data_IF_100930382599
#
_entry.id   IF_100930382599
#
_cell.length_a   1.000
_cell.length_b   1.000
_cell.length_c   1.000
_cell.angle_alpha   90.00
_cell.angle_beta   90.00
_cell.angle_gamma   90.00
#
_symmetry.space_group_name_H-M   'P 1'
#
loop_
_entity.id
_entity.type
_entity.pdbx_description
1 polymer ?
#
# COMPACT_ATOMS: atom_id res chain seq x y z
N UNK A 1 -29.04 -15.83 -65.79
CA UNK A 1 -29.86 -15.50 -64.62
C UNK A 1 -29.49 -16.47 -63.26
N UNK A 2 -27.86 -16.06 -62.75
CA UNK A 2 -26.94 -16.99 -61.96
C UNK A 2 -26.27 -15.67 -61.60
N UNK A 3 -26.25 -14.45 -61.13
CA UNK A 3 -24.94 -13.58 -60.73
C UNK A 3 -25.79 -12.90 -59.00
N UNK A 4 -27.44 -13.06 -58.96
CA UNK A 4 -27.69 -12.61 -57.50
C UNK A 4 -27.64 -13.31 -56.53
N UNK A 5 -27.19 -14.54 -56.62
CA UNK A 5 -26.79 -15.19 -54.83
C UNK A 5 -25.50 -15.63 -54.95
N UNK A 6 -24.71 -14.59 -55.26
CA UNK A 6 -23.33 -14.53 -55.13
C UNK A 6 -22.93 -13.61 -54.24
N UNK A 7 -23.66 -12.39 -54.63
CA UNK A 7 -23.45 -11.10 -53.95
C UNK A 7 -24.12 -10.99 -52.57
N UNK A 8 -25.49 -11.59 -52.26
CA UNK A 8 -26.04 -11.87 -51.22
C UNK A 8 -25.23 -13.22 -50.53
N UNK A 9 -24.67 -14.07 -50.31
CA UNK A 9 -23.75 -14.63 -49.80
C UNK A 9 -22.28 -14.12 -49.57
N UNK A 10 -21.89 -13.03 -50.42
CA UNK A 10 -20.76 -12.31 -50.03
C UNK A 10 -20.86 -10.58 -48.82
N UNK A 11 -22.20 -10.37 -49.23
CA UNK A 11 -22.75 -9.69 -48.01
C UNK A 11 -23.01 -10.14 -46.34
N UNK A 12 -23.53 -11.22 -46.37
CA UNK A 12 -23.41 -11.87 -45.07
C UNK A 12 -22.55 -12.04 -44.29
N UNK A 13 -21.25 -12.96 -45.47
CA UNK A 13 -19.94 -13.02 -44.85
C UNK A 13 -19.26 -12.00 -44.47
N UNK A 14 -18.82 -10.49 -44.85
CA UNK A 14 -18.86 -9.21 -45.21
C UNK A 14 -19.60 -8.84 -43.27
N UNK A 15 -20.65 -8.96 -43.24
CA UNK A 15 -21.27 -8.70 -41.65
C UNK A 15 -20.98 -9.59 -40.60
N UNK A 16 -20.72 -11.17 -41.51
CA UNK A 16 -20.08 -12.01 -39.97
C UNK A 16 -18.62 -11.43 -39.35
N UNK A 17 -17.67 -10.96 -40.45
CA UNK A 17 -16.88 -10.22 -39.89
C UNK A 17 -16.36 -8.84 -39.05
N UNK A 18 -17.32 -8.33 -38.92
CA UNK A 18 -18.14 -7.19 -38.36
C UNK A 18 -18.19 -6.92 -36.92
N UNK A 19 -18.75 -8.47 -36.76
CA UNK A 19 -19.00 -9.06 -35.38
C UNK A 19 -17.54 -9.57 -34.30
N UNK A 20 -16.14 -9.03 -35.04
CA UNK A 20 -14.97 -9.57 -34.56
C UNK A 20 -15.11 -9.21 -32.68
N UNK A 21 -15.26 -9.59 -31.30
CA UNK A 21 -14.81 -9.45 -30.79
C UNK A 21 -13.84 -8.85 -30.35
N UNK A 22 -14.41 -7.15 -30.30
CA UNK A 22 -13.71 -6.40 -29.14
C UNK A 22 -13.02 -6.57 -28.36
N UNK A 23 -12.51 -7.72 -28.26
CA UNK A 23 -11.69 -7.49 -26.51
C UNK A 23 -11.64 -6.32 -25.92
N UNK A 24 -12.14 -5.95 -25.36
CA UNK A 24 -11.65 -4.92 -24.05
C UNK A 24 -10.39 -5.09 -23.74
N UNK A 25 -9.55 -4.20 -23.82
CA UNK A 25 -8.22 -4.13 -23.62
C UNK A 25 -8.32 -3.96 -22.01
N UNK A 26 -8.26 -4.67 -20.81
CA UNK A 26 -8.55 -4.47 -20.10
C UNK A 26 -7.26 -3.09 -19.68
N UNK A 27 -7.86 -2.08 -19.12
CA UNK A 27 -7.17 -1.09 -18.73
C UNK A 27 -6.33 -1.17 -17.60
N UNK A 28 -5.22 -1.43 -17.53
CA UNK A 28 -4.33 -1.31 -16.26
C UNK A 28 -4.68 -0.58 -14.92
N UNK A 29 -4.91 -0.93 -13.78
CA UNK A 29 -4.98 0.36 -12.49
C UNK A 29 -3.57 0.72 -12.45
N UNK A 30 -3.33 2.17 -12.42
CA UNK A 30 -1.99 2.48 -11.85
C UNK A 30 -2.01 3.54 -10.62
N UNK A 31 -1.00 2.94 -9.79
CA UNK A 31 -1.14 3.58 -7.96
C UNK A 31 0.05 4.15 -7.58
N UNK A 32 0.47 5.54 -7.17
CA UNK A 32 1.41 5.77 -6.39
C UNK A 32 1.05 5.77 -4.85
N UNK A 33 2.48 6.08 -4.36
CA UNK A 33 2.48 6.45 -3.04
C UNK A 33 2.79 5.92 -1.98
N UNK A 34 2.32 6.01 -0.54
CA UNK A 34 2.77 5.38 0.56
C UNK A 34 3.95 4.46 0.63
N UNK A 35 5.11 3.67 1.22
CA UNK A 35 5.42 2.30 1.09
C UNK A 35 5.25 1.46 1.82
N UNK A 36 4.62 2.04 2.66
CA UNK A 36 4.10 1.40 4.31
C UNK A 36 3.40 -0.35 3.27
N UNK A 37 2.06 0.13 2.28
CA UNK A 37 1.17 -0.97 2.40
C UNK A 37 1.77 -1.39 0.86
N UNK A 38 3.00 -1.45 0.61
CA UNK A 38 3.73 -1.86 -0.63
C UNK A 38 3.32 -3.39 -1.10
N UNK A 39 3.60 -4.30 -0.18
CA UNK A 39 4.00 -5.56 0.11
C UNK A 39 3.24 -6.16 0.04
N UNK A 40 1.90 -5.52 0.63
CA UNK A 40 -0.11 -6.15 0.23
C UNK A 40 -0.40 -5.77 -0.72
N UNK A 41 -0.25 -4.42 -1.43
CA UNK A 41 -0.40 -4.32 -2.53
C UNK A 41 -0.22 -5.00 -3.99
N UNK A 42 1.12 -5.30 -3.78
CA UNK A 42 1.96 -6.21 -4.75
C UNK A 42 1.23 -7.99 -4.79
N UNK A 43 0.77 -8.47 -3.49
CA UNK A 43 0.24 -9.45 -3.44
C UNK A 43 -0.94 -9.67 -3.99
N UNK A 44 -1.67 -8.37 -3.69
CA UNK A 44 -2.99 -7.70 -4.12
C UNK A 44 -3.53 -7.96 -5.79
N UNK A 45 -2.58 -7.26 -6.42
CA UNK A 45 -2.21 -6.82 -7.73
C UNK A 45 -1.80 -8.12 -8.20
N UNK A 46 -1.17 -9.27 -7.85
CA UNK A 46 -1.14 -10.74 -8.43
C UNK A 46 -2.29 -11.16 -8.48
N UNK A 47 -2.94 -11.42 -6.94
CA UNK A 47 -3.94 -12.37 -7.37
C UNK A 47 -5.08 -11.60 -8.28
N UNK A 48 -5.16 -10.38 -8.10
CA UNK A 48 -6.48 -9.78 -8.83
C UNK A 48 -6.15 -10.01 -10.43
N UNK A 49 -5.06 -9.55 -10.74
CA UNK A 49 -4.63 -10.04 -11.77
C UNK A 49 -4.61 -11.43 -13.08
N UNK A 50 -4.43 -12.27 -11.48
CA UNK A 50 -4.89 -13.98 -12.16
C UNK A 50 -6.55 -13.99 -12.25
N UNK A 51 -7.29 -13.51 -11.24
CA UNK A 51 -8.43 -13.60 -11.47
C UNK A 51 -9.35 -12.44 -12.70
N UNK A 52 -8.80 -11.75 -12.98
CA UNK A 52 -9.46 -10.67 -13.62
C UNK A 52 -8.80 -10.72 -14.89
N UNK A 53 -7.58 -10.73 -15.09
CA UNK A 53 -6.97 -9.93 -16.48
C UNK A 53 -6.27 -8.59 -16.42
N UNK A 54 -6.92 -7.97 -15.35
CA UNK A 54 -6.77 -6.76 -14.72
C UNK A 54 -5.50 -6.46 -14.54
N UNK A 55 -4.71 -5.86 -15.04
CA UNK A 55 -2.80 -5.41 -14.46
C UNK A 55 -3.14 -3.96 -13.26
N UNK A 56 -2.43 -4.58 -12.18
CA UNK A 56 -2.49 -3.45 -11.31
C UNK A 56 -1.22 -2.44 -10.91
N UNK A 57 -0.19 -1.68 -11.11
CA UNK A 57 0.70 -1.04 -10.92
C UNK A 57 1.00 -0.24 -10.33
N UNK A 58 1.39 -0.42 -8.86
CA UNK A 58 1.65 0.34 -8.17
C UNK A 58 3.06 0.98 -7.67
N UNK A 59 3.54 2.54 -7.44
CA UNK A 59 4.44 2.78 -7.69
C UNK A 59 5.27 3.80 -5.86
N UNK A 60 6.25 2.17 -5.25
CA UNK A 60 6.55 2.70 -3.95
C UNK A 60 7.29 4.10 -3.83
N UNK A 61 6.65 5.26 -4.31
CA UNK A 61 7.42 7.04 -3.94
C UNK A 61 7.03 7.27 -2.85
N UNK A 62 6.80 6.63 -1.89
CA UNK A 62 6.27 7.91 -0.34
C UNK A 62 4.89 8.61 -0.60
N UNK A 63 4.18 8.97 0.29
CA UNK A 63 2.52 9.53 0.42
C UNK A 63 3.00 10.97 -0.33
N UNK A 64 3.62 11.57 -0.35
CA UNK A 64 3.92 12.70 -0.73
C UNK A 64 4.01 12.73 -2.15
N UNK A 65 4.48 11.82 -2.72
CA UNK A 65 4.68 11.33 -4.49
C UNK A 65 3.40 11.11 -4.50
N UNK A 66 2.77 10.42 -4.17
CA UNK A 66 1.15 9.36 -4.50
C UNK A 66 0.32 10.86 -4.43
N UNK A 67 0.46 11.51 -3.44
CA UNK A 67 -1.20 12.37 -3.35
C UNK A 67 -0.62 13.04 -4.30
N UNK A 68 1.00 13.81 -4.94
CA UNK A 68 1.28 14.68 -6.12
C UNK A 68 0.45 14.14 -7.47
N UNK A 69 1.06 12.91 -7.68
CA UNK A 69 0.36 12.30 -8.76
C UNK A 69 -1.37 12.17 -9.13
N UNK A 70 -1.92 11.90 -7.69
CA UNK A 70 -3.48 11.41 -7.42
C UNK A 70 -4.05 13.10 -7.72
N UNK A 71 -3.45 13.91 -7.70
CA UNK A 71 -3.81 15.39 -7.51
C UNK A 71 -3.70 16.27 -9.25
N UNK A 72 -2.71 15.40 -9.59
CA UNK A 72 -2.30 15.74 -11.38
C UNK A 72 -2.78 14.66 -12.34
N UNK A 73 -3.81 14.11 -11.52
CA UNK A 73 -4.25 12.79 -12.37
C UNK A 73 -3.33 11.83 -13.27
N UNK A 74 -1.80 11.51 -12.83
CA UNK A 74 -1.28 10.84 -13.50
C UNK A 74 -1.39 9.67 -13.01
N UNK A 75 -2.17 9.31 -12.13
CA UNK A 75 -2.62 8.34 -11.70
C UNK A 75 -3.93 7.80 -11.13
N UNK A 76 -4.53 6.42 -10.68
CA UNK A 76 -5.87 5.86 -11.06
C UNK A 76 -6.37 6.42 -9.27
N UNK A 77 -5.31 5.88 -8.39
CA UNK A 77 -5.16 5.99 -6.97
C UNK A 77 -4.06 6.79 -6.20
N UNK A 78 -4.02 7.49 -5.41
CA UNK A 78 -2.62 7.54 -4.43
C UNK A 78 -3.01 7.01 -3.11
N UNK A 79 -1.91 6.39 -2.44
CA UNK A 79 -1.85 6.15 -1.08
C UNK A 79 -0.82 7.12 -0.59
N UNK A 80 -1.74 7.10 1.17
CA UNK A 80 -0.74 8.26 1.82
C UNK A 80 -0.81 7.59 3.67
N UNK A 81 0.00 7.33 4.17
CA UNK A 81 0.28 6.79 5.61
C UNK A 81 -0.35 8.09 6.84
N UNK A 82 -0.88 9.46 6.11
CA UNK A 82 -1.87 10.13 6.63
C UNK A 82 -3.10 10.54 6.11
N UNK A 83 -4.04 11.17 6.95
CA UNK A 83 -5.31 11.43 6.28
C UNK A 83 -4.84 12.49 5.77
N UNK A 84 -5.42 13.44 4.13
CA UNK A 84 -5.63 15.07 3.71
C UNK A 84 -6.56 15.46 4.79
N UNK A 85 -6.03 16.63 5.10
CA UNK A 85 -7.55 17.46 5.33
C UNK A 85 -8.43 17.75 4.73
N UNK A 86 -10.11 17.90 5.21
CA UNK A 86 -11.14 17.78 4.63
C UNK A 86 -10.75 18.89 3.25
N UNK A 87 -10.26 19.89 3.82
CA UNK A 87 -10.68 21.10 2.57
C UNK A 87 -9.67 20.83 1.37
N UNK A 88 -8.68 20.16 1.57
CA UNK A 88 -7.88 20.01 0.66
C UNK A 88 -8.57 18.44 -0.51
N UNK A 89 -8.94 17.09 0.22
CA UNK A 89 -10.23 16.80 -0.61
C UNK A 89 -11.00 17.22 -1.60
N UNK A 90 -11.68 18.34 -0.84
CA UNK A 90 -12.78 19.02 -1.65
C UNK A 90 -12.34 20.00 -2.56
N UNK A 91 -11.52 20.48 -2.90
CA UNK A 91 -10.30 21.28 -3.29
C UNK A 91 -10.06 20.99 -4.74
N UNK A 92 -9.33 19.50 -4.31
CA UNK A 92 -8.51 18.92 -5.44
C UNK A 92 -10.00 17.78 -5.97
N UNK A 93 -10.88 17.77 -5.51
CA UNK A 93 -12.32 16.23 -6.21
C UNK A 93 -11.62 15.49 -5.50
N UNK A 94 -11.25 14.62 -4.64
CA UNK A 94 -10.56 13.89 -4.04
C UNK A 94 -11.40 12.77 -2.87
N UNK A 95 -11.80 11.42 -2.96
CA UNK A 95 -12.18 11.25 -1.99
C UNK A 95 -10.69 10.37 -1.16
N UNK A 96 -11.13 9.68 0.07
CA UNK A 96 -10.00 9.33 1.02
C UNK A 96 -10.59 8.24 1.72
N UNK A 97 -10.52 7.24 1.83
CA UNK A 97 -10.90 6.01 3.11
C UNK A 97 -9.65 4.97 3.56
N UNK A 98 -9.87 4.01 4.38
CA UNK A 98 -8.65 3.43 4.96
C UNK A 98 -8.46 1.93 4.20
N UNK A 99 -7.84 1.89 3.62
CA UNK A 99 -6.91 0.43 2.90
C UNK A 99 -6.76 -1.08 3.76
N UNK A 100 -5.84 -0.44 4.88
CA UNK A 100 -5.04 -1.10 5.21
C UNK A 100 -4.84 -0.43 6.56
N UNK A 101 -4.16 -1.48 7.74
CA UNK A 101 -3.81 -0.92 8.75
C UNK A 101 -2.55 -2.15 9.46
N UNK A 102 -1.88 -1.39 9.63
CA UNK A 102 -0.50 -2.20 10.60
C UNK A 102 -0.22 -1.54 11.78
N UNK A 103 0.83 -2.36 12.14
CA UNK A 103 1.44 -1.76 13.39
C UNK A 103 2.98 -1.41 13.45
N UNK A 104 3.14 -0.19 13.65
CA UNK A 104 4.63 0.28 14.11
C UNK A 104 5.15 -0.63 15.91
N UNK A 105 5.94 -1.57 15.69
CA UNK A 105 6.64 -2.00 16.78
C UNK A 105 7.99 -1.73 17.34
N UNK A 106 8.48 -1.61 18.39
CA UNK A 106 9.93 -1.74 19.04
C UNK A 106 9.94 -2.85 19.07
N UNK A 107 11.38 -3.60 18.42
CA UNK A 107 12.00 -4.41 18.34
C UNK A 107 13.27 -4.16 19.10
N UNK A 108 13.32 -5.03 20.32
CA UNK A 108 14.78 -5.22 20.60
C UNK A 108 15.18 -6.52 20.92
N UNK A 109 16.91 -6.67 20.66
CA UNK A 109 17.71 -7.68 20.95
C UNK A 109 18.12 -7.24 21.93
N UNK A 110 17.30 -7.88 23.60
CA UNK A 110 18.20 -7.82 24.85
C UNK A 110 18.46 -9.29 25.01
N UNK A 111 19.59 -10.16 25.84
CA UNK A 111 19.59 -11.17 26.51
C UNK A 111 18.90 -11.06 27.85
N UNK A 112 18.37 -12.75 27.68
CA UNK A 112 17.03 -12.88 29.02
C UNK A 112 15.66 -12.30 28.70
N UNK A 113 15.30 -11.44 27.49
CA UNK A 113 14.40 -10.92 27.70
C UNK A 113 13.62 -11.55 26.43
N UNK A 114 12.61 -12.31 26.63
CA UNK A 114 11.48 -13.15 25.29
C UNK A 114 10.82 -11.95 24.69
N UNK A 115 10.17 -12.31 23.97
CA UNK A 115 8.74 -11.44 23.12
C UNK A 115 7.99 -10.81 23.79
N UNK A 116 7.31 -9.72 23.83
CA UNK A 116 6.26 -9.65 24.85
C UNK A 116 6.70 -9.32 25.95
N UNK A 117 7.65 -9.06 26.85
CA UNK A 117 7.64 -9.25 27.94
C UNK A 117 8.26 -7.61 28.60
N UNK A 118 8.63 -7.15 27.50
CA UNK A 118 9.24 -5.32 27.85
C UNK A 118 8.28 -4.43 27.36
N UNK A 119 7.67 -3.53 28.59
CA UNK A 119 6.98 -3.08 28.66
C UNK A 119 7.29 -1.60 28.48
N UNK A 120 6.80 -0.68 27.67
CA UNK A 120 7.77 0.45 27.61
C UNK A 120 6.53 2.20 27.47
N UNK A 121 6.54 2.61 28.14
CA UNK A 121 5.90 4.02 28.32
C UNK A 121 6.14 4.47 27.18
N UNK A 122 5.14 5.54 26.33
CA UNK A 122 5.44 6.13 25.34
C UNK A 122 6.45 7.48 26.01
N UNK A 123 7.01 7.74 26.94
CA UNK A 123 8.07 8.71 27.74
C UNK A 123 8.70 7.98 27.62
N UNK A 124 8.96 7.37 27.88
CA UNK A 124 10.25 6.35 28.02
C UNK A 124 10.46 5.77 26.41
N UNK A 125 9.98 5.32 25.38
CA UNK A 125 10.39 5.28 24.52
C UNK A 125 11.16 6.27 23.96
N UNK A 126 10.29 7.66 24.03
CA UNK A 126 10.81 8.76 23.26
C UNK A 126 11.63 9.42 23.82
N UNK A 127 12.53 8.82 25.36
CA UNK A 127 13.32 9.63 25.70
C UNK A 127 14.57 8.29 25.35
N UNK A 128 14.04 6.89 25.22
CA UNK A 128 14.92 6.28 24.62
C UNK A 128 15.72 6.97 22.89
N UNK A 129 14.70 7.22 22.33
CA UNK A 129 14.97 7.95 20.57
C UNK A 129 15.61 8.87 20.66
N UNK A 130 15.41 9.85 21.69
CA UNK A 130 16.16 10.93 21.97
C UNK A 130 17.24 10.99 22.52
N UNK A 131 17.79 9.81 22.98
CA UNK A 131 19.31 9.85 23.51
C UNK A 131 19.68 10.07 24.61
N UNK A 132 18.02 10.09 25.31
CA UNK A 132 18.52 10.57 26.78
C UNK A 132 18.50 9.74 27.71
N UNK A 133 18.05 8.30 27.62
CA UNK A 133 18.31 7.24 27.78
C UNK A 133 19.28 6.01 26.75
N UNK A 134 20.13 5.50 27.36
CA UNK A 134 21.20 4.84 26.46
C UNK A 134 21.56 4.03 26.80
N UNK A 135 21.32 2.93 28.17
CA UNK A 135 21.47 2.13 28.68
C UNK A 135 20.31 0.99 28.81
N UNK A 136 20.22 -0.29 28.51
CA UNK A 136 19.19 -0.63 28.91
C UNK A 136 18.91 -1.05 30.52
N UNK A 137 19.53 -0.76 31.41
CA UNK A 137 19.96 -0.89 32.76
C UNK A 137 19.59 0.45 33.45
N UNK A 138 18.89 0.97 32.82
CA UNK A 138 18.56 2.55 33.48
C UNK A 138 17.52 2.32 34.30
N UNK A 139 17.36 3.16 35.72
CA UNK A 139 16.55 2.84 36.44
C UNK A 139 15.07 3.08 36.64
N UNK A 140 14.48 3.88 34.79
CA UNK A 140 13.34 4.30 34.23
C UNK A 140 12.84 2.97 33.77
N UNK A 141 13.62 2.36 32.94
CA UNK A 141 13.12 1.22 33.04
C UNK A 141 13.16 -0.26 33.41
N UNK A 142 14.04 -0.39 34.59
CA UNK A 142 14.11 -1.49 35.41
C UNK A 142 12.36 -1.11 36.44
N UNK A 143 11.70 0.18 36.70
CA UNK A 143 10.63 0.35 37.63
C UNK A 143 9.33 -0.40 36.81
N UNK A 144 9.80 -1.10 35.63
CA UNK A 144 8.23 -1.17 34.70
C UNK A 144 8.57 -2.40 35.31
N UNK A 145 7.19 -3.43 35.00
CA UNK A 145 6.92 -4.83 36.47
C UNK A 145 7.78 -5.89 35.51
N UNK A 146 8.71 -5.63 34.60
CA UNK A 146 9.78 -6.62 33.65
C UNK A 146 11.41 -6.41 34.81
N UNK A 147 11.70 -7.18 35.18
CA UNK A 147 12.69 -7.19 35.70
C UNK A 147 12.98 -8.43 35.33
N UNK A 148 14.12 -7.87 33.76
CA UNK A 148 15.30 -8.67 33.66
C UNK A 148 16.53 -8.13 34.31
N UNK A 149 17.60 -9.01 34.66
CA UNK A 149 18.57 -8.46 34.64
C UNK A 149 19.54 -7.88 33.42
N UNK A 150 18.76 -6.32 33.31
CA UNK A 150 19.28 -5.92 32.04
C UNK A 150 21.15 -5.88 32.49
N UNK A 151 22.03 -6.31 31.53
CA UNK A 151 22.98 -6.49 31.65
C UNK A 151 23.68 -4.83 31.26
N UNK A 152 24.66 -4.27 31.09
CA UNK A 152 25.20 -3.33 30.94
C UNK A 152 25.66 -2.42 29.70
N UNK A 153 24.95 -3.21 28.56
CA UNK A 153 25.11 -2.77 27.07
C UNK A 153 24.22 -1.63 26.76
N UNK A 154 25.31 -0.69 26.24
CA UNK A 154 24.65 0.37 25.27
C UNK A 154 24.55 0.16 23.68
N UNK A 155 23.13 1.18 23.33
CA UNK A 155 23.17 0.85 21.54
C UNK A 155 24.16 1.99 21.36
#
# INVERSE_FOLDING_TARGET
MYFSGFFERFAVLLLAVGLGSHAALAVDITGAGATFPYPIYAKWADTYKQKTGVGLNYQSIGSGGGIKQIISKIVDFGASDAPLKLEQLEKDGLVQFPMVMGGVVPVVNIDGVAPGQMKLTAKLLADIYLGKISKWNDPQIAVLPFRADLGQGSW
#
